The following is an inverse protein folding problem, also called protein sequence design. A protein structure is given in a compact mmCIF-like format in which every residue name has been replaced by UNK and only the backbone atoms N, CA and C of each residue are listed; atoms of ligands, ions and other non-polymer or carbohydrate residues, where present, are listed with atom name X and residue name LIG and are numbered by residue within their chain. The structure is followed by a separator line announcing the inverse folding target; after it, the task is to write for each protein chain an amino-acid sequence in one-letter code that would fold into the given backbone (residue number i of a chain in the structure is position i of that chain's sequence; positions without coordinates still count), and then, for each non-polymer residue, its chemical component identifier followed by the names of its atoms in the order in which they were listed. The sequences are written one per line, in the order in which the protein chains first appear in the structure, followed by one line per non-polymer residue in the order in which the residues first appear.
data_IF_530228828362
#
_entry.id   IF_530228828362
#
_cell.length_a   1.000
_cell.length_b   1.000
_cell.length_c   1.000
_cell.angle_alpha   90.00
_cell.angle_beta   90.00
_cell.angle_gamma   90.00
#
_symmetry.space_group_name_H-M   'P 1'
#
loop_
_entity.id
_entity.type
_entity.pdbx_description
1 polymer ?
#
# COMPACT_ATOMS: atom_id res chain seq x y z
N UNK A 1 6.03 11.66 8.98
CA UNK A 1 6.04 13.38 8.68
C UNK A 1 5.12 13.74 9.86
N UNK A 2 4.05 13.44 10.29
CA UNK A 2 3.09 14.00 11.46
C UNK A 2 3.83 13.80 12.60
N UNK A 3 4.09 12.99 13.03
CA UNK A 3 5.33 13.32 13.92
C UNK A 3 6.37 13.50 14.47
N UNK A 4 6.66 14.40 13.38
CA UNK A 4 8.01 15.29 13.00
C UNK A 4 7.96 16.65 12.96
N UNK A 5 6.60 17.39 12.92
CA UNK A 5 6.12 18.76 12.53
C UNK A 5 6.54 19.22 13.81
N UNK A 6 7.11 19.91 14.22
CA UNK A 6 6.60 20.75 15.74
C UNK A 6 6.80 22.52 15.26
N UNK A 7 6.20 23.42 16.23
CA UNK A 7 6.38 24.83 16.49
C UNK A 7 5.19 25.14 15.34
N UNK A 8 3.92 24.93 14.90
CA UNK A 8 3.22 25.55 14.25
C UNK A 8 2.90 26.60 14.44
N UNK A 9 2.72 27.33 13.47
CA UNK A 9 2.24 28.88 13.75
C UNK A 9 1.87 29.60 11.95
N UNK A 10 0.74 30.69 12.66
CA UNK A 10 0.72 31.36 11.54
C UNK A 10 0.83 32.57 12.08
N UNK A 11 1.70 33.09 10.58
CA UNK A 11 2.76 34.67 10.52
C UNK A 11 1.29 35.43 9.98
N UNK A 12 0.92 36.52 11.02
CA UNK A 12 0.11 37.43 11.05
C UNK A 12 0.72 38.81 10.30
N UNK A 13 2.10 39.08 10.64
CA UNK A 13 2.89 40.04 9.72
C UNK A 13 2.19 40.58 8.11
N UNK A 14 2.10 41.69 7.98
CA UNK A 14 1.62 42.12 6.27
C UNK A 14 2.08 42.10 5.65
N UNK A 15 1.84 41.16 4.72
CA UNK A 15 2.56 40.36 3.60
C UNK A 15 1.91 40.92 2.51
N UNK A 16 0.95 42.04 2.23
CA UNK A 16 0.52 42.52 0.90
C UNK A 16 -0.33 41.53 0.02
N UNK A 17 -0.22 40.46 0.28
CA UNK A 17 -1.69 39.25 -0.05
C UNK A 17 -2.68 39.13 1.07
N UNK A 18 -3.53 38.43 0.26
CA UNK A 18 -5.01 38.26 1.10
C UNK A 18 -4.63 36.75 1.41
N UNK A 19 -3.58 36.45 1.69
CA UNK A 19 -3.10 35.10 2.65
C UNK A 19 -2.19 34.91 3.45
N UNK A 20 -2.38 34.57 4.55
CA UNK A 20 -1.43 34.47 5.79
C UNK A 20 -0.37 33.31 5.93
N UNK A 21 0.96 33.35 5.86
CA UNK A 21 1.81 32.47 5.69
C UNK A 21 1.79 31.32 6.68
N UNK A 22 2.06 30.26 6.80
CA UNK A 22 2.52 29.36 7.37
C UNK A 22 3.66 28.63 7.71
N UNK A 23 4.18 29.14 8.88
CA UNK A 23 5.55 28.42 9.49
C UNK A 23 5.57 27.62 10.44
N UNK A 24 5.97 26.46 10.17
CA UNK A 24 6.49 24.93 10.75
C UNK A 24 8.00 24.37 10.77
N UNK A 25 8.30 23.82 11.82
CA UNK A 25 9.89 23.26 11.89
C UNK A 25 9.21 21.80 11.66
N UNK A 26 9.95 21.25 10.56
CA UNK A 26 10.12 19.66 10.12
C UNK A 26 11.62 18.82 11.59
N UNK A 27 11.46 18.68 12.54
CA UNK A 27 12.43 17.69 13.09
C UNK A 27 13.16 16.25 12.56
N UNK A 28 14.08 16.06 11.94
CA UNK A 28 14.45 14.81 11.75
C UNK A 28 13.86 13.57 12.68
N UNK A 29 13.01 13.05 11.88
CA UNK A 29 11.92 11.80 11.82
C UNK A 29 13.13 11.04 12.43
N UNK A 30 13.01 9.73 13.59
CA UNK A 30 13.37 8.58 14.45
C UNK A 30 13.04 8.10 12.63
N UNK A 31 13.33 8.02 11.72
CA UNK A 31 14.16 6.92 10.61
C UNK A 31 13.49 5.63 11.34
N UNK A 32 12.57 5.24 10.91
CA UNK A 32 11.88 4.35 11.29
C UNK A 32 12.09 3.01 9.90
N UNK A 33 13.41 2.65 10.46
CA UNK A 33 13.72 1.64 9.35
C UNK A 33 12.57 0.86 8.52
N UNK A 34 12.93 1.03 7.49
CA UNK A 34 11.70 0.46 6.57
C UNK A 34 11.69 -1.12 6.77
N UNK A 35 12.98 -1.55 6.90
CA UNK A 35 13.18 -3.40 7.45
C UNK A 35 12.93 -3.63 8.36
N UNK A 36 12.14 -2.76 9.70
CA UNK A 36 11.64 -3.17 10.70
C UNK A 36 9.99 -3.73 9.97
N UNK A 37 9.15 -3.33 9.54
CA UNK A 37 7.58 -3.21 9.07
C UNK A 37 8.15 -4.51 7.61
N UNK A 38 8.89 -4.10 6.78
CA UNK A 38 8.97 -5.76 6.11
C UNK A 38 9.36 -6.95 6.57
N UNK A 39 9.07 -7.17 7.82
CA UNK A 39 9.58 -8.25 8.49
C UNK A 39 8.07 -8.69 9.31
N UNK A 40 7.38 -8.46 8.93
CA UNK A 40 5.53 -8.87 9.34
C UNK A 40 5.18 -9.86 8.04
N UNK A 41 5.23 -10.90 8.16
CA UNK A 41 4.81 -11.92 7.61
C UNK A 41 3.26 -11.24 7.55
N UNK A 42 2.85 -11.67 6.33
CA UNK A 42 1.51 -10.83 5.94
C UNK A 42 0.53 -12.33 5.69
N UNK A 43 1.02 -13.34 6.08
CA UNK A 43 0.28 -14.63 6.77
C UNK A 43 0.89 -16.05 5.40
N UNK A 44 0.05 -16.58 5.19
CA UNK A 44 0.47 -17.83 4.28
C UNK A 44 -0.07 -18.22 3.27
N UNK A 45 0.46 -17.99 2.10
CA UNK A 45 0.30 -18.08 0.61
C UNK A 45 -0.94 -19.39 0.12
N UNK A 46 -1.68 -19.46 0.49
CA UNK A 46 -2.94 -20.35 0.27
C UNK A 46 -3.09 -20.65 -1.12
N UNK A 47 -2.58 -19.71 -2.45
CA UNK A 47 -2.57 -20.78 -3.77
C UNK A 47 -1.20 -21.34 -3.92
N UNK A 48 -0.01 -21.69 -3.15
CA UNK A 48 0.55 -22.48 -2.93
C UNK A 48 0.51 -23.81 -1.77
N UNK A 49 -0.75 -23.99 -1.20
CA UNK A 49 -0.93 -24.46 -0.12
C UNK A 49 -0.86 -25.99 -0.55
N UNK A 50 -0.29 -27.24 -0.21
CA UNK A 50 0.07 -28.87 -0.35
C UNK A 50 -1.41 -28.78 0.35
N UNK A 51 -2.19 -29.50 -0.50
CA UNK A 51 -3.71 -30.05 0.45
C UNK A 51 -2.97 -31.31 1.30
N UNK A 52 -2.31 -32.33 0.48
CA UNK A 52 -2.11 -33.17 0.86
C UNK A 52 -1.57 -33.43 2.35
N UNK A 53 -0.64 -32.19 2.36
CA UNK A 53 0.30 -32.37 3.59
C UNK A 53 -0.48 -31.70 4.78
N UNK A 54 -1.57 -31.17 4.51
CA UNK A 54 -2.58 -29.92 5.37
C UNK A 54 -3.21 -31.05 5.61
N UNK A 55 -4.02 -31.73 4.95
CA UNK A 55 -4.84 -32.78 5.46
C UNK A 55 -4.25 -33.85 6.64
N UNK A 56 -2.53 -34.41 5.70
CA UNK A 56 -1.93 -35.43 6.83
C UNK A 56 -1.50 -34.84 8.48
N UNK A 57 -0.93 -33.65 8.28
CA UNK A 57 -1.27 -32.89 9.77
C UNK A 57 -2.18 -32.65 10.48
N UNK A 58 -3.18 -32.15 10.23
CA UNK A 58 -4.87 -32.26 10.52
C UNK A 58 -5.25 -33.92 11.28
N UNK A 59 -5.13 -34.89 10.23
CA UNK A 59 -5.18 -36.25 10.59
C UNK A 59 -4.58 -36.68 11.62
N UNK A 60 -3.17 -36.25 11.67
CA UNK A 60 -1.95 -36.70 12.59
C UNK A 60 -2.14 -36.01 13.91
N UNK A 61 -2.64 -35.16 14.00
CA UNK A 61 -2.67 -34.18 15.25
C UNK A 61 -4.31 -34.10 15.76
N UNK A 62 -5.52 -34.63 15.49
CA UNK A 62 -6.61 -34.73 15.51
C UNK A 62 -6.96 -35.47 17.09
N UNK A 63 -5.92 -36.61 16.64
CA UNK A 63 -6.15 -37.18 18.62
C UNK A 63 -5.59 -36.15 19.57
N UNK A 64 -4.51 -35.66 19.13
CA UNK A 64 -4.12 -34.16 20.56
C UNK A 64 -5.28 -33.65 21.02
N UNK A 65 -6.33 -33.16 20.07
CA UNK A 65 -6.84 -32.11 20.39
C UNK A 65 -8.47 -33.34 21.48
N UNK A 66 -8.70 -34.38 20.36
CA UNK A 66 -9.47 -35.36 21.23
C UNK A 66 -9.37 -35.51 22.84
N UNK A 67 -8.46 -35.58 23.11
CA UNK A 67 -7.57 -36.27 24.14
C UNK A 67 -7.64 -34.81 25.21
N UNK A 68 -7.92 -33.67 24.68
CA UNK A 68 -7.99 -32.52 25.86
C UNK A 68 -9.26 -32.37 26.63
N UNK A 69 -9.23 -32.44 28.32
CA UNK A 69 -10.09 -32.83 29.17
C UNK A 69 -10.83 -31.78 28.78
N UNK A 70 -12.23 -31.69 28.32
CA UNK A 70 -13.60 -30.65 28.25
C UNK A 70 -14.06 -30.44 29.73
N UNK A 71 -13.56 -29.78 30.62
CA UNK A 71 -13.85 -29.55 31.85
C UNK A 71 -14.09 -28.34 32.10
N UNK A 72 -15.20 -27.57 32.23
CA UNK A 72 -15.37 -26.26 32.90
C UNK A 72 -14.68 -25.00 32.12
N UNK A 73 -14.41 -23.82 31.89
CA UNK A 73 -13.69 -23.14 31.14
C UNK A 73 -12.79 -23.28 30.86
N UNK A 74 -11.72 -23.57 31.67
CA UNK A 74 -10.29 -23.88 31.53
C UNK A 74 -10.18 -25.18 30.64
N UNK A 75 -10.86 -26.29 30.39
CA UNK A 75 -11.13 -27.27 29.16
C UNK A 75 -11.32 -26.68 28.38
N UNK A 76 -12.30 -25.81 27.47
CA UNK A 76 -12.69 -25.23 26.56
C UNK A 76 -11.57 -24.28 26.23
N UNK A 77 -10.96 -23.22 26.92
CA UNK A 77 -10.02 -22.88 26.54
C UNK A 77 -8.51 -23.87 26.36
N UNK A 78 -8.01 -24.92 26.42
CA UNK A 78 -7.32 -25.73 26.31
C UNK A 78 -7.95 -26.38 24.87
N UNK A 79 -8.91 -26.71 24.83
CA UNK A 79 -9.04 -27.36 23.13
C UNK A 79 -9.08 -26.36 22.31
N UNK A 80 -9.56 -25.12 22.53
CA UNK A 80 -9.42 -23.78 21.94
C UNK A 80 -7.77 -23.51 20.96
N UNK A 81 -6.90 -23.43 22.35
CA UNK A 81 -5.16 -23.30 22.15
C UNK A 81 -5.18 -24.51 21.35
N UNK A 82 -5.12 -25.68 21.65
CA UNK A 82 -4.38 -26.71 21.01
C UNK A 82 -5.14 -26.84 19.81
N UNK A 83 -5.96 -26.24 19.16
CA UNK A 83 -6.81 -26.55 18.10
C UNK A 83 -6.35 -25.34 16.83
N UNK A 84 -6.30 -24.34 17.71
CA UNK A 84 -4.87 -23.43 16.99
C UNK A 84 -4.24 -23.32 16.30
N UNK A 85 -3.49 -24.20 17.51
CA UNK A 85 -1.91 -23.97 17.42
C UNK A 85 -1.81 -25.44 16.18
N UNK A 86 -2.46 -26.77 16.12
CA UNK A 86 -2.32 -27.46 15.16
C UNK A 86 -2.89 -26.87 14.10
N UNK A 87 -3.86 -25.73 14.07
CA UNK A 87 -4.31 -25.12 12.36
C UNK A 87 -2.75 -24.51 12.09
N UNK A 88 -2.29 -23.96 13.13
CA UNK A 88 -1.12 -23.08 12.84
C UNK A 88 0.23 -23.94 12.30
N UNK A 89 0.32 -25.40 12.88
CA UNK A 89 1.74 -26.04 12.38
C UNK A 89 1.35 -26.34 10.97
N UNK A 90 -0.36 -27.33 10.79
CA UNK A 90 -0.79 -27.37 9.10
C UNK A 90 -0.16 -26.27 8.33
N UNK A 91 -1.19 -25.07 9.03
CA UNK A 91 -0.41 -23.98 7.71
C UNK A 91 1.17 -24.02 7.21
N UNK A 92 2.06 -23.98 8.54
CA UNK A 92 3.46 -23.56 8.79
C UNK A 92 3.71 -24.94 7.59
N UNK A 93 3.53 -26.07 7.72
CA UNK A 93 3.86 -27.39 6.83
C UNK A 93 3.55 -27.04 5.69
N UNK A 94 2.31 -27.06 5.17
CA UNK A 94 1.59 -26.84 3.74
C UNK A 94 1.47 -25.66 3.02
N UNK A 95 2.00 -24.50 3.53
CA UNK A 95 2.29 -23.02 3.09
C UNK A 95 3.16 -22.58 3.20
N UNK A 96 4.08 -22.08 1.97
CA UNK A 96 5.00 -20.74 2.11
C UNK A 96 4.26 -19.96 2.39
N UNK A 97 4.98 -18.88 3.98
CA UNK A 97 5.06 -17.73 4.27
C UNK A 97 4.67 -16.90 2.87
N UNK A 98 4.07 -16.00 3.00
CA UNK A 98 3.98 -14.85 1.73
C UNK A 98 5.12 -13.98 1.90
N UNK A 99 5.68 -14.16 0.40
CA UNK A 99 6.64 -12.89 0.19
C UNK A 99 6.06 -11.73 1.03
N UNK A 100 7.04 -11.12 1.92
CA UNK A 100 6.75 -9.45 2.03
C UNK A 100 6.75 -8.59 0.67
N UNK A 101 5.34 -7.76 0.20
CA UNK A 101 5.52 -7.04 -0.90
C UNK A 101 6.77 -6.30 -0.69
N UNK A 102 7.65 -6.43 -1.51
CA UNK A 102 9.55 -5.32 -1.10
C UNK A 102 9.09 -3.97 -2.19
N UNK A 103 7.32 -3.66 -2.41
CA UNK A 103 7.49 -2.30 -3.67
C UNK A 103 8.52 -2.31 -4.36
N UNK A 104 8.61 -0.78 -5.13
CA UNK A 104 9.22 -0.32 -5.48
C UNK A 104 9.73 0.20 -4.21
N UNK A 105 11.06 0.77 -4.82
CA UNK A 105 11.85 1.92 -3.86
C UNK A 105 11.05 3.27 -4.20
N UNK A 106 11.34 4.05 -3.49
CA UNK A 106 10.86 5.72 -3.49
C UNK A 106 11.66 6.22 -4.26
N UNK A 107 11.59 6.57 -5.64
CA UNK A 107 12.49 7.43 -6.57
C UNK A 107 11.79 8.71 -6.77
N UNK A 108 12.79 9.78 -6.73
CA UNK A 108 12.60 10.90 -7.14
C UNK A 108 12.34 10.94 -8.74
N UNK A 109 10.75 11.01 -9.34
CA UNK A 109 10.45 10.55 -10.58
C UNK A 109 10.41 11.91 -11.44
N UNK A 110 10.64 13.51 -10.59
CA UNK A 110 10.15 14.72 -11.15
C UNK A 110 11.48 14.98 -12.35
N UNK A 111 10.80 15.44 -13.56
CA UNK A 111 11.95 15.47 -14.77
C UNK A 111 11.19 16.57 -15.60
N UNK A 112 12.18 17.67 -16.09
CA UNK A 112 11.68 18.52 -17.25
C UNK A 112 10.98 18.14 -17.85
N UNK A 113 10.76 17.11 -18.81
CA UNK A 113 10.40 16.02 -19.72
C UNK A 113 8.82 15.75 -18.93
N UNK A 114 8.46 15.21 -17.88
CA UNK A 114 7.25 15.05 -17.30
C UNK A 114 6.62 16.39 -16.43
N UNK A 115 7.49 17.66 -16.26
CA UNK A 115 6.63 19.22 -16.16
C UNK A 115 6.10 19.11 -17.62
N UNK A 116 6.90 19.22 -18.44
CA UNK A 116 6.26 19.65 -19.88
C UNK A 116 5.14 18.90 -20.70
N UNK A 117 5.47 17.36 -20.37
CA UNK A 117 4.16 16.71 -20.80
C UNK A 117 2.70 16.97 -19.66
N UNK A 118 3.22 17.15 -18.37
CA UNK A 118 2.14 17.44 -17.28
C UNK A 118 1.13 19.33 -17.85
N UNK A 119 2.33 19.50 -18.09
CA UNK A 119 1.76 20.98 -18.93
C UNK A 119 0.93 20.94 -20.16
N UNK A 120 1.38 20.18 -20.76
CA UNK A 120 0.38 19.59 -22.16
C UNK A 120 -0.82 18.62 -21.92
N UNK A 121 -0.75 17.99 -20.68
CA UNK A 121 -1.80 17.41 -20.62
C UNK A 121 -3.02 18.20 -19.94
N UNK A 122 -2.53 19.10 -19.09
CA UNK A 122 -3.09 19.99 -18.59
C UNK A 122 -3.96 21.25 -19.57
N UNK A 123 -3.03 21.31 -20.66
CA UNK A 123 -3.93 22.39 -21.10
C UNK A 123 -5.00 21.50 -22.31
N UNK A 124 -4.55 20.37 -22.69
CA UNK A 124 -5.27 19.56 -23.41
C UNK A 124 -6.89 18.86 -22.81
N UNK A 125 -6.86 18.31 -21.52
CA UNK A 125 -7.38 18.66 -20.48
C UNK A 125 -8.88 19.80 -20.59
N UNK A 126 -7.79 20.81 -20.42
CA UNK A 126 -9.20 21.97 -20.22
C UNK A 126 -9.76 22.58 -21.84
N UNK A 127 -8.88 22.03 -22.83
CA UNK A 127 -9.71 21.89 -24.14
C UNK A 127 -10.79 21.42 -24.25
N UNK A 128 -10.75 19.76 -24.21
CA UNK A 128 -11.66 19.10 -24.07
C UNK A 128 -12.83 19.39 -22.87
N UNK A 129 -12.43 19.21 -21.65
CA UNK A 129 -13.61 20.21 -21.11
C UNK A 129 -14.26 21.34 -21.99
N UNK A 130 -13.98 22.09 -22.09
CA UNK A 130 -14.47 23.27 -22.67
C UNK A 130 -15.45 23.21 -24.14
N UNK A 131 -14.69 21.72 -24.78
CA UNK A 131 -15.48 21.44 -26.75
C UNK A 131 -16.61 20.13 -25.87
N UNK A 132 -17.00 19.74 -24.40
CA UNK A 132 -17.51 18.81 -24.61
C UNK A 132 -19.34 19.11 -25.24
N UNK A 133 -19.41 20.15 -25.52
CA UNK A 133 -20.58 20.21 -26.15
C UNK A 133 -20.89 20.65 -27.64
N UNK A 134 -19.25 20.69 -27.61
CA UNK A 134 -19.40 21.01 -29.08
C UNK A 134 -19.50 19.82 -30.36
N UNK A 135 -19.10 19.78 -31.57
CA UNK A 135 -19.00 18.65 -32.60
C UNK A 135 -17.90 18.20 -32.77
N UNK A 136 -16.43 19.00 -31.96
CA UNK A 136 -15.39 18.45 -31.75
C UNK A 136 -14.69 17.78 -30.31
N UNK A 137 -15.67 17.74 -29.59
CA UNK A 137 -15.97 16.93 -28.16
C UNK A 137 -14.99 15.37 -28.25
N UNK A 138 -15.26 14.63 -29.26
CA UNK A 138 -14.16 13.57 -29.27
C UNK A 138 -13.07 13.30 -29.25
N UNK A 139 -12.62 14.46 -30.86
CA UNK A 139 -11.92 14.66 -31.02
C UNK A 139 -10.64 15.35 -29.89
N UNK A 140 -11.03 16.25 -29.26
CA UNK A 140 -10.21 16.96 -28.23
C UNK A 140 -10.35 15.88 -27.13
N UNK A 141 -11.66 14.95 -26.68
CA UNK A 141 -11.30 13.90 -25.42
C UNK A 141 -9.93 13.10 -25.80
N UNK A 142 -10.10 12.64 -27.32
CA UNK A 142 -8.67 11.35 -27.64
C UNK A 142 -7.30 12.28 -27.93
N UNK A 143 -7.18 13.30 -28.16
CA UNK A 143 -5.99 14.08 -27.71
C UNK A 143 -5.84 14.48 -26.30
N UNK A 144 -6.41 14.12 -25.58
CA UNK A 144 -6.38 14.41 -23.76
C UNK A 144 -6.35 12.92 -23.90
N UNK A 145 -6.41 12.36 -23.85
CA UNK A 145 -6.81 10.66 -23.48
C UNK A 145 -4.81 10.47 -23.78
N UNK A 146 -4.60 10.66 -25.10
CA UNK A 146 -3.18 10.47 -26.08
C UNK A 146 -2.37 10.90 -24.80
N UNK A 147 -2.27 12.49 -24.49
CA UNK A 147 -1.61 13.25 -23.52
C UNK A 147 -1.24 12.69 -22.47
N UNK A 148 -2.02 11.87 -22.03
CA UNK A 148 -2.49 11.79 -20.30
C UNK A 148 -1.64 10.05 -20.14
N UNK A 149 -1.40 9.14 -21.46
CA UNK A 149 -0.82 8.22 -21.52
C UNK A 149 0.39 8.21 -21.60
N UNK A 150 0.68 9.18 -22.64
CA UNK A 150 2.11 10.31 -22.79
C UNK A 150 3.19 10.27 -21.86
N UNK A 151 2.57 11.08 -20.48
CA UNK A 151 2.66 11.38 -18.80
C UNK A 151 2.76 10.39 -18.30
N UNK A 152 1.80 9.19 -18.46
CA UNK A 152 1.60 8.07 -17.15
C UNK A 152 2.91 7.66 -17.88
N UNK A 153 3.30 7.32 -18.83
CA UNK A 153 4.42 6.51 -19.53
C UNK A 153 6.13 7.32 -19.01
N UNK A 154 6.04 8.39 -19.14
CA UNK A 154 7.16 9.43 -18.19
C UNK A 154 6.78 9.28 -17.12
N UNK A 155 6.25 9.15 -16.21
CA UNK A 155 6.51 8.62 -15.14
C UNK A 155 6.83 7.47 -14.63
N UNK A 156 6.22 6.82 -15.51
CA UNK A 156 6.31 5.18 -15.33
C UNK A 156 7.76 5.06 -15.37
N UNK A 157 8.87 5.53 -16.87
CA UNK A 157 10.13 5.36 -17.24
C UNK A 157 10.51 6.13 -15.86
N UNK A 158 10.39 7.36 -15.28
CA UNK A 158 11.41 8.25 -14.71
C UNK A 158 11.13 7.59 -13.10
N UNK A 159 10.39 6.70 -12.64
CA UNK A 159 10.00 5.76 -11.86
C UNK A 159 11.08 4.35 -11.70
N UNK A 160 11.09 3.85 -12.83
CA UNK A 160 12.13 2.99 -13.47
C UNK A 160 13.68 3.52 -13.88
N UNK A 161 13.80 4.35 -13.67
CA UNK A 161 15.14 4.79 -13.75
C UNK A 161 16.31 4.30 -12.38
#
# INVERSE_FOLDING_TARGET
LASCISGWRVIEDFTGSDHQYIAFNIGEGRNVDPISAQNMSYGWNIDKMNKEVFQEVLRNGRLQVELVPLEGKAGAEAVVATTMTLISEACKQSMPARAPWRGKRPVYWWTSDVADLRKICIQKRRRAQRARRRPEAASRSLEYKQAKKELRRAIAKSKNR
#
